data_IF_935977225671
#
_entry.id   IF_935977225671
#
_cell.length_a   1.000
_cell.length_b   1.000
_cell.length_c   1.000
_cell.angle_alpha   90.00
_cell.angle_beta   90.00
_cell.angle_gamma   90.00
#
_symmetry.space_group_name_H-M   'P 1'
#
loop_
_entity.id
_entity.type
_entity.pdbx_description
1 polymer ?
#
# COMPACT_ATOMS: atom_id res chain seq x y z
N UNK A 1 -17.63 4.37 -0.85
CA UNK A 1 -18.11 5.06 -1.71
C UNK A 1 -16.46 4.95 -2.68
N UNK A 2 -16.96 5.13 -3.90
CA UNK A 2 -15.53 4.21 -4.69
C UNK A 2 -14.56 5.73 -4.36
N UNK A 3 -15.18 6.76 -3.82
CA UNK A 3 -14.11 8.21 -3.80
C UNK A 3 -13.10 7.88 -2.78
N UNK A 4 -13.67 7.29 -1.89
CA UNK A 4 -12.92 6.80 -0.47
C UNK A 4 -11.31 6.02 -1.38
N UNK A 5 -11.78 4.41 -1.97
CA UNK A 5 -10.93 3.90 -2.74
C UNK A 5 -10.35 4.64 -3.50
N UNK A 6 -10.33 5.57 -4.54
CA UNK A 6 -9.70 5.76 -5.62
C UNK A 6 -8.52 7.12 -4.82
N UNK A 7 -8.81 7.52 -3.48
CA UNK A 7 -7.97 8.38 -2.83
C UNK A 7 -6.74 7.25 -1.74
N UNK A 8 -7.28 6.39 -1.59
CA UNK A 8 -6.19 5.66 -1.07
C UNK A 8 -5.73 5.26 -1.73
N UNK A 9 -6.05 4.78 -3.03
CA UNK A 9 -4.84 3.89 -3.93
C UNK A 9 -3.96 4.74 -4.33
N UNK A 10 -4.56 6.25 -4.56
CA UNK A 10 -3.42 7.39 -4.90
C UNK A 10 -2.26 7.31 -3.59
N UNK A 11 -2.78 7.32 -1.91
CA UNK A 11 -2.26 7.71 -1.56
C UNK A 11 -1.32 5.97 -1.52
N UNK A 12 -1.49 5.18 -1.38
CA UNK A 12 -0.79 3.80 -1.69
C UNK A 12 -0.01 4.14 -2.89
N UNK A 13 -0.06 4.13 -3.86
CA UNK A 13 0.96 4.54 -4.95
C UNK A 13 2.17 5.26 -4.84
N UNK A 14 1.60 6.72 -4.03
CA UNK A 14 2.46 7.87 -3.73
C UNK A 14 3.41 6.96 -2.17
N UNK A 15 2.88 6.56 -1.70
CA UNK A 15 3.88 6.35 -0.31
C UNK A 15 4.44 4.90 -0.60
N UNK A 16 4.27 3.83 -1.42
CA UNK A 16 4.71 2.82 -2.04
C UNK A 16 6.13 3.42 -2.87
N UNK A 17 6.25 4.73 -3.71
CA UNK A 17 6.99 4.90 -4.29
C UNK A 17 8.07 5.67 -3.03
N UNK A 18 7.67 6.23 -2.54
CA UNK A 18 8.31 7.00 -1.26
C UNK A 18 9.66 6.30 -0.55
N UNK A 19 8.49 5.11 -0.47
CA UNK A 19 9.15 4.01 0.70
C UNK A 19 10.43 3.42 -0.24
N UNK A 20 10.26 3.24 -1.26
CA UNK A 20 11.38 2.40 -2.21
C UNK A 20 12.54 2.95 -2.56
N UNK A 21 12.02 4.36 -2.92
CA UNK A 21 13.10 5.27 -2.85
C UNK A 21 14.38 5.65 -1.24
N UNK A 22 13.38 5.67 -0.17
CA UNK A 22 14.55 5.44 0.83
C UNK A 22 15.10 4.44 1.08
N UNK A 23 14.27 3.50 1.04
CA UNK A 23 14.92 1.78 1.01
C UNK A 23 15.97 2.02 0.59
N UNK A 24 16.41 2.37 -0.82
CA UNK A 24 17.12 2.66 -1.67
C UNK A 24 18.64 3.01 -1.43
N UNK A 25 18.14 4.26 -1.09
CA UNK A 25 19.35 4.92 -0.62
C UNK A 25 19.80 4.30 0.93
N UNK A 26 19.46 3.74 1.15
CA UNK A 26 19.60 3.13 3.02
C UNK A 26 18.75 4.01 3.70
N UNK A 27 18.41 4.69 3.82
CA UNK A 27 17.63 5.60 4.71
C UNK A 27 17.43 5.52 6.25
N UNK A 28 17.91 6.01 7.21
CA UNK A 28 17.68 4.98 8.74
C UNK A 28 15.98 5.47 8.83
N UNK A 29 15.08 6.29 8.05
CA UNK A 29 13.72 6.97 8.40
C UNK A 29 12.84 5.23 7.29
N UNK A 30 13.35 4.84 6.81
CA UNK A 30 12.89 3.58 5.47
C UNK A 30 12.06 2.53 6.41
N UNK A 31 12.33 2.42 7.63
CA UNK A 31 11.54 1.42 8.48
C UNK A 31 10.17 2.39 8.91
N UNK A 32 9.90 3.44 9.00
CA UNK A 32 9.35 4.06 9.71
C UNK A 32 7.80 4.34 8.06
N UNK A 33 8.58 4.47 7.05
CA UNK A 33 8.06 4.76 5.65
C UNK A 33 7.06 3.40 5.63
N UNK A 34 8.05 2.36 5.41
CA UNK A 34 7.29 0.92 5.26
C UNK A 34 6.23 0.44 5.95
N UNK A 35 6.22 0.71 7.88
CA UNK A 35 5.04 0.59 8.54
C UNK A 35 4.14 1.78 7.72
N UNK A 36 4.07 2.89 7.26
CA UNK A 36 2.96 3.33 7.08
C UNK A 36 2.77 3.06 5.93
N UNK A 37 3.69 2.66 5.06
CA UNK A 37 3.30 2.01 3.61
C UNK A 37 1.88 0.54 3.62
N UNK A 38 2.54 -0.04 4.34
CA UNK A 38 1.77 -1.33 5.04
C UNK A 38 0.64 -1.30 5.22
N UNK A 39 0.17 0.07 6.30
CA UNK A 39 -0.58 0.26 7.03
C UNK A 39 -1.71 1.09 5.85
N UNK A 40 -1.91 2.08 4.97
CA UNK A 40 -2.12 2.47 3.92
C UNK A 40 -2.58 1.64 2.98
N UNK A 41 -1.73 0.20 2.70
CA UNK A 41 -1.95 -0.77 1.71
C UNK A 41 -2.84 -1.42 2.10
N UNK A 42 -2.88 -1.65 3.50
CA UNK A 42 -4.11 -2.69 3.85
C UNK A 42 -5.57 -2.00 4.20
N UNK A 43 -5.36 -0.92 4.54
CA UNK A 43 -6.81 0.32 4.68
C UNK A 43 -7.36 -0.15 3.02
N UNK A 44 -6.74 0.23 1.97
CA UNK A 44 -7.03 0.19 0.27
C UNK A 44 -7.39 -1.43 0.04
N UNK A 45 -6.78 -2.08 0.81
CA UNK A 45 -7.37 -3.20 0.56
C UNK A 45 -8.78 -3.31 0.75
N UNK A 46 -8.79 -2.70 2.11
CA UNK A 46 -9.99 -3.41 2.71
C UNK A 46 -11.27 -2.64 1.91
N UNK A 47 -11.00 -1.70 1.62
CA UNK A 47 -11.54 -0.48 0.62
C UNK A 47 -12.08 -1.04 -0.62
N UNK A 48 -11.01 -1.46 -1.30
CA UNK A 48 -11.68 -2.43 -2.58
C UNK A 48 -12.13 -3.54 -2.02
N UNK A 49 -12.01 -4.00 -1.24
CA UNK A 49 -12.71 -5.43 -1.26
C UNK A 49 -14.47 -5.21 -0.80
N UNK A 50 -14.51 -4.34 -0.48
CA UNK A 50 -15.96 -3.61 -0.39
C UNK A 50 -16.38 -3.87 -1.65
N UNK A 51 -15.89 -2.95 -2.54
CA UNK A 51 -16.17 -2.88 -4.42
C UNK A 51 -15.69 -4.36 -4.96
N UNK A 52 -15.28 -5.33 -4.26
CA UNK A 52 -14.95 -6.67 -5.13
C UNK A 52 -15.97 -7.29 -6.42
N UNK A 53 -17.30 -6.64 -6.51
CA UNK A 53 -18.13 -6.93 -7.42
C UNK A 53 -17.71 -6.16 -8.94
N UNK A 54 -16.54 -5.32 -8.95
CA UNK A 54 -15.97 -4.43 -9.90
C UNK A 54 -14.43 -5.04 -9.90
N UNK A 55 -14.43 -5.73 -11.54
CA UNK A 55 -12.78 -6.44 -11.42
C UNK A 55 -11.57 -5.32 -11.21
N UNK A 56 -11.83 -4.46 -11.33
CA UNK A 56 -10.96 -2.96 -11.29
C UNK A 56 -10.64 -2.67 -9.62
N UNK A 57 -11.33 -3.15 -9.09
CA UNK A 57 -11.26 -3.00 -7.35
C UNK A 57 -10.62 -4.32 -6.85
N UNK A 58 -11.25 -4.95 -7.30
CA UNK A 58 -10.72 -7.07 -6.82
C UNK A 58 -8.92 -6.72 -7.26
N UNK A 59 -8.94 -6.25 -8.54
CA UNK A 59 -7.09 -5.89 -8.75
C UNK A 59 -6.66 -5.34 -8.10
N UNK A 60 -7.26 -4.25 -7.52
CA UNK A 60 -6.94 -3.33 -6.91
C UNK A 60 -6.24 -3.56 -5.41
N UNK A 61 -7.22 -4.52 -4.85
CA UNK A 61 -6.75 -5.08 -3.04
C UNK A 61 -6.07 -6.18 -3.21
N UNK A 62 -5.70 -6.73 -4.38
CA UNK A 62 -5.02 -8.03 -4.85
C UNK A 62 -3.56 -7.08 -4.50
N UNK A 63 -3.33 -6.15 -5.34
CA UNK A 63 -2.17 -5.36 -5.48
C UNK A 63 -1.56 -5.24 -4.36
N UNK A 64 -3.02 -4.19 -3.10
CA UNK A 64 -2.24 -3.29 -2.30
C UNK A 64 -2.02 -4.54 -1.55
N UNK A 65 -3.01 -5.78 -0.80
CA UNK A 65 -2.16 -7.17 -0.60
C UNK A 65 -0.66 -7.37 -0.16
N UNK A 66 -0.34 -7.51 -1.69
CA UNK A 66 1.03 -7.62 -2.23
C UNK A 66 2.04 -6.70 -1.72
N UNK A 67 1.40 -5.71 -1.83
CA UNK A 67 2.24 -4.22 -1.66
C UNK A 67 2.36 -4.53 0.12
N UNK A 68 1.69 -4.70 1.01
CA UNK A 68 1.69 -4.55 2.40
C UNK A 68 2.47 -6.12 2.48
N UNK A 69 2.75 -6.79 1.99
CA UNK A 69 3.68 -7.89 2.55
C UNK A 69 4.68 -7.33 2.37
N UNK A 70 5.25 -6.81 1.17
CA UNK A 70 6.68 -6.41 0.83
C UNK A 70 7.50 -5.65 2.06
N UNK A 71 6.03 -4.32 2.36
CA UNK A 71 6.81 -3.70 3.60
C UNK A 71 6.86 -4.60 4.69
N UNK A 72 6.22 -5.49 5.14
CA UNK A 72 6.06 -6.57 6.28
C UNK A 72 7.77 -6.94 6.47
N UNK A 73 7.52 -7.19 4.76
CA UNK A 73 9.11 -8.38 4.65
C UNK A 73 10.21 -7.51 4.79
N UNK A 74 9.72 -6.08 4.27
CA UNK A 74 11.34 -5.22 4.49
C UNK A 74 11.28 -4.25 5.65
N UNK A 75 10.74 -4.41 6.81
CA UNK A 75 10.42 -3.94 7.62
C UNK A 75 11.15 -5.27 8.60
N UNK A 76 10.76 -6.35 8.29
CA UNK A 76 11.07 -7.87 9.19
C UNK A 76 12.87 -7.72 9.16
N UNK A 77 13.03 -7.52 7.53
CA UNK A 77 14.29 -7.77 7.84
C UNK A 77 15.83 -6.76 8.03
#
# INVERSE_FOLDING_TARGET
MLARCIKLDIDCAEICSLAASFVSRGSEHAEHLLHECAEICNECAKECEKHSHMDHCKKCAEVCRACAEACHSGVAA
#
